data_IF_414124411184
#
_entry.id   IF_414124411184
#
_cell.length_a   1.000
_cell.length_b   1.000
_cell.length_c   1.000
_cell.angle_alpha   90.00
_cell.angle_beta   90.00
_cell.angle_gamma   90.00
#
_symmetry.space_group_name_H-M   'P 1'
#
loop_
_entity.id
_entity.type
_entity.pdbx_description
1 polymer ?
#
# COMPACT_ATOMS: atom_id res chain seq x y z
N UNK A 1 18.74 13.98 47.43
CA UNK A 1 18.68 14.71 46.47
C UNK A 1 20.17 14.18 45.37
N UNK A 2 19.17 13.86 44.21
CA UNK A 2 18.76 14.51 43.17
C UNK A 2 16.84 13.95 42.76
N UNK A 3 16.03 14.94 42.25
CA UNK A 3 15.49 14.86 42.16
C UNK A 3 15.12 14.74 40.44
N UNK A 4 14.60 13.25 39.58
CA UNK A 4 15.05 13.42 38.02
C UNK A 4 13.38 13.76 37.78
N UNK A 5 13.10 15.10 37.97
CA UNK A 5 12.22 15.86 37.59
C UNK A 5 10.98 14.87 36.24
N UNK A 6 9.75 15.25 36.28
CA UNK A 6 9.15 14.88 35.02
C UNK A 6 9.25 16.00 34.32
N UNK A 7 9.11 15.62 32.99
CA UNK A 7 8.50 15.72 31.62
C UNK A 7 8.91 15.38 30.04
N UNK A 8 7.88 14.71 29.70
CA UNK A 8 7.46 15.05 28.54
C UNK A 8 6.48 14.08 27.53
N UNK A 9 5.17 14.22 28.14
CA UNK A 9 4.12 13.45 27.18
C UNK A 9 4.28 14.55 26.25
N UNK A 10 5.20 13.63 25.14
CA UNK A 10 4.84 14.13 23.94
C UNK A 10 3.78 13.63 23.29
N UNK A 11 3.30 13.77 22.74
CA UNK A 11 1.81 13.78 21.79
C UNK A 11 2.07 14.20 20.87
N UNK A 12 2.81 13.38 20.27
CA UNK A 12 3.44 13.52 18.69
C UNK A 12 1.74 13.77 17.74
N UNK A 13 1.59 14.96 17.24
CA UNK A 13 0.15 14.90 16.36
C UNK A 13 -0.02 14.06 15.44
N UNK A 14 0.30 12.47 15.57
CA UNK A 14 -0.01 11.55 14.22
C UNK A 14 -0.56 12.14 13.08
N UNK A 15 -1.47 13.00 12.86
CA UNK A 15 -2.15 13.72 12.10
C UNK A 15 -1.07 14.62 11.48
N UNK A 16 -0.36 14.80 11.72
CA UNK A 16 0.49 16.77 11.02
C UNK A 16 1.64 15.49 10.31
N UNK A 17 2.13 14.29 10.58
CA UNK A 17 2.83 13.49 10.16
C UNK A 17 2.19 12.62 8.82
N UNK A 18 1.16 12.36 8.81
CA UNK A 18 0.25 11.46 7.34
C UNK A 18 0.27 12.35 6.17
N UNK A 19 -0.44 14.24 6.86
CA UNK A 19 -0.15 14.94 5.43
C UNK A 19 1.00 15.48 5.21
N UNK A 20 2.33 14.87 5.00
CA UNK A 20 3.25 14.79 4.49
C UNK A 20 2.77 15.78 3.43
N UNK A 21 4.00 16.24 2.53
CA UNK A 21 4.41 16.61 0.91
C UNK A 21 4.56 15.44 0.34
N UNK A 22 4.81 14.08 0.49
CA UNK A 22 4.82 13.28 -0.33
C UNK A 22 3.22 12.60 0.05
N UNK A 23 2.86 12.93 1.03
CA UNK A 23 1.18 12.09 0.47
C UNK A 23 0.04 13.35 -0.29
N UNK A 24 0.68 14.38 -0.22
CA UNK A 24 -0.19 15.47 -0.76
C UNK A 24 -0.11 14.82 -1.92
N UNK A 25 1.59 15.17 -2.37
CA UNK A 25 1.82 14.74 -4.02
C UNK A 25 1.66 13.66 -4.86
N UNK A 26 1.56 12.72 -3.85
CA UNK A 26 1.47 11.27 -4.25
C UNK A 26 0.27 10.90 -4.37
N UNK A 27 -1.09 11.25 -3.05
CA UNK A 27 -2.50 10.66 -2.72
C UNK A 27 -3.37 11.92 -3.43
N UNK A 28 -3.00 13.32 -2.57
CA UNK A 28 -3.63 14.07 -2.95
C UNK A 28 -4.25 14.54 -4.56
N UNK A 29 -2.92 14.89 -5.04
CA UNK A 29 -2.79 15.54 -6.55
C UNK A 29 -3.86 14.69 -7.49
N UNK A 30 -3.09 13.49 -7.71
CA UNK A 30 -3.86 12.65 -8.45
C UNK A 30 -5.65 12.25 -8.59
N UNK A 31 -6.21 12.40 -7.27
CA UNK A 31 -7.46 12.20 -6.99
C UNK A 31 -7.97 13.33 -7.14
N UNK A 32 -7.66 14.42 -7.44
CA UNK A 32 -8.10 15.61 -7.53
C UNK A 32 -8.42 16.31 -8.76
N UNK A 33 -6.92 15.56 -10.12
CA UNK A 33 -7.30 15.70 -11.17
C UNK A 33 -8.25 14.75 -11.76
N UNK A 34 -8.61 13.72 -11.10
CA UNK A 34 -9.49 12.89 -11.80
C UNK A 34 -10.52 13.34 -11.45
N UNK A 35 -10.81 13.91 -10.01
CA UNK A 35 -12.36 14.02 -9.87
C UNK A 35 -12.91 15.41 -10.97
N UNK A 36 -11.82 16.68 -10.88
CA UNK A 36 -12.43 17.42 -11.99
C UNK A 36 -12.62 17.67 -13.32
N UNK A 37 -11.71 16.06 -13.65
CA UNK A 37 -11.93 15.98 -15.05
C UNK A 37 -13.01 15.04 -15.50
N UNK A 38 -13.23 13.93 -14.67
CA UNK A 38 -14.40 13.31 -14.38
C UNK A 38 -15.73 14.29 -14.29
N UNK A 39 -15.62 15.61 -13.36
CA UNK A 39 -16.93 16.73 -13.49
C UNK A 39 -17.36 17.32 -14.88
N UNK A 40 -16.16 16.85 -15.82
CA UNK A 40 -16.11 17.71 -17.74
C UNK A 40 -17.01 16.34 -18.39
N UNK A 41 -17.35 15.32 -17.64
CA UNK A 41 -17.26 13.89 -18.63
C UNK A 41 -16.27 14.05 -19.18
N UNK A 42 -14.99 14.13 -18.80
CA UNK A 42 -13.62 13.50 -19.48
C UNK A 42 -13.29 12.25 -18.50
N UNK A 43 -13.87 11.63 -18.37
CA UNK A 43 -13.24 10.41 -17.17
C UNK A 43 -12.12 9.57 -17.63
N UNK A 44 -12.14 9.52 -19.09
CA UNK A 44 -10.84 8.86 -19.89
C UNK A 44 -9.07 9.80 -20.14
N UNK A 45 -9.94 11.12 -20.05
CA UNK A 45 -8.85 12.26 -19.57
C UNK A 45 -8.27 12.06 -18.19
N UNK A 46 -9.16 12.16 -17.36
CA UNK A 46 -8.81 11.88 -15.78
C UNK A 46 -8.01 10.77 -15.63
N UNK A 47 -8.71 9.89 -16.06
CA UNK A 47 -7.65 8.56 -15.42
C UNK A 47 -6.35 8.98 -16.21
N UNK A 48 -6.16 9.16 -17.25
CA UNK A 48 -4.67 8.98 -18.06
C UNK A 48 -4.19 10.26 -17.15
N UNK A 49 -4.73 11.70 -17.20
CA UNK A 49 -3.66 12.79 -16.70
C UNK A 49 -3.08 12.64 -15.15
N UNK A 50 -4.17 11.90 -14.50
CA UNK A 50 -4.04 11.40 -13.10
C UNK A 50 -2.72 10.31 -12.70
N UNK A 51 -2.97 8.82 -13.93
CA UNK A 51 -1.74 8.34 -13.61
C UNK A 51 -0.37 8.20 -14.36
N UNK A 52 -0.90 9.54 -15.45
CA UNK A 52 0.65 10.48 -15.71
C UNK A 52 1.09 11.21 -14.84
N UNK A 53 0.51 12.02 -13.87
CA UNK A 53 1.30 13.01 -12.94
C UNK A 53 1.69 11.39 -11.85
N UNK A 54 0.96 10.43 -11.53
CA UNK A 54 1.52 9.63 -10.05
C UNK A 54 3.01 8.84 -10.85
N UNK A 55 3.09 8.52 -12.38
CA UNK A 55 4.11 8.14 -12.90
C UNK A 55 5.08 8.94 -13.24
N UNK A 56 4.77 10.66 -12.95
CA UNK A 56 5.49 11.55 -13.38
C UNK A 56 6.53 11.58 -12.05
N UNK A 57 5.84 11.65 -10.46
CA UNK A 57 6.23 11.68 -9.73
C UNK A 57 7.44 10.92 -9.09
N UNK A 58 6.62 9.52 -9.56
CA UNK A 58 7.86 8.26 -9.36
C UNK A 58 8.97 8.40 -10.17
N UNK A 59 9.37 8.49 -11.60
CA UNK A 59 10.62 9.25 -12.42
C UNK A 59 10.95 10.23 -11.76
N UNK A 60 9.96 11.33 -11.37
CA UNK A 60 11.03 12.49 -10.64
C UNK A 60 11.90 12.44 -9.66
N UNK A 61 10.95 11.45 -8.65
CA UNK A 61 11.84 11.06 -7.32
C UNK A 61 13.11 10.02 -7.78
N UNK A 62 13.00 9.32 -8.12
CA UNK A 62 13.82 8.42 -9.19
C UNK A 62 14.85 9.21 -9.41
N UNK A 63 14.68 10.00 -10.22
CA UNK A 63 15.77 11.03 -11.19
C UNK A 63 16.59 11.56 -9.81
N UNK A 64 15.83 12.09 -9.01
CA UNK A 64 16.29 13.31 -8.32
C UNK A 64 17.39 12.85 -7.11
N UNK A 65 16.52 11.49 -6.65
CA UNK A 65 16.89 10.46 -4.83
C UNK A 65 18.00 9.84 -5.32
N UNK A 66 17.76 9.11 -6.88
CA UNK A 66 18.62 7.55 -6.62
C UNK A 66 17.96 6.45 -5.57
N UNK A 67 17.01 6.59 -5.10
CA UNK A 67 16.77 5.50 -3.95
C UNK A 67 14.96 5.55 -4.67
N UNK A 68 14.38 4.34 -5.07
CA UNK A 68 13.22 3.82 -5.57
C UNK A 68 12.76 4.05 -4.42
N UNK A 69 11.92 4.70 -4.16
CA UNK A 69 10.50 4.90 -3.05
C UNK A 69 9.13 3.73 -3.00
N UNK A 70 9.41 2.52 -2.13
CA UNK A 70 8.92 1.27 -2.28
C UNK A 70 7.36 1.83 -2.64
N UNK A 71 6.96 2.87 -1.89
CA UNK A 71 5.17 3.41 -2.44
C UNK A 71 5.14 4.04 -3.62
N UNK A 72 6.22 4.68 -4.42
CA UNK A 72 5.57 5.74 -5.26
C UNK A 72 5.62 4.38 -6.07
N UNK A 73 6.92 3.24 -6.56
CA UNK A 73 7.08 2.31 -7.38
C UNK A 73 5.82 1.82 -7.52
N UNK A 74 4.93 1.33 -6.40
CA UNK A 74 3.85 0.10 -6.26
C UNK A 74 2.62 1.00 -6.84
N UNK A 75 2.93 2.90 -6.86
CA UNK A 75 1.74 3.77 -6.74
C UNK A 75 1.70 3.63 -8.51
N UNK A 76 2.57 3.71 -9.08
CA UNK A 76 3.30 3.83 -10.59
C UNK A 76 2.75 2.76 -11.52
N UNK A 77 2.98 1.09 -10.63
CA UNK A 77 2.44 0.01 -10.96
C UNK A 77 0.91 -0.11 -11.21
N UNK A 78 0.28 0.51 -9.87
CA UNK A 78 -1.46 -0.23 -9.74
C UNK A 78 -1.63 0.65 -10.87
N UNK A 79 -1.31 2.27 -11.05
CA UNK A 79 -1.39 3.69 -11.82
C UNK A 79 -1.36 3.02 -13.12
N UNK A 80 -0.42 2.35 -13.65
CA UNK A 80 -0.05 1.59 -15.00
C UNK A 80 -0.96 0.77 -15.48
N UNK A 81 -1.29 -0.33 -14.11
CA UNK A 81 -2.08 -1.54 -15.04
C UNK A 81 -3.43 -1.12 -14.59
N UNK A 82 -4.10 0.16 -14.22
CA UNK A 82 -5.29 0.44 -14.20
C UNK A 82 -5.59 1.69 -15.57
N UNK A 83 -4.62 2.09 -15.81
CA UNK A 83 -4.55 2.73 -17.64
C UNK A 83 -4.76 1.86 -18.78
N UNK A 84 -3.97 0.27 -18.51
CA UNK A 84 -3.77 -0.16 -19.49
C UNK A 84 -5.34 -1.19 -19.38
N UNK A 85 -5.95 -0.84 -17.94
CA UNK A 85 -6.89 -2.13 -17.96
C UNK A 85 -8.12 -0.96 -18.35
N UNK A 86 -8.08 0.66 -18.67
CA UNK A 86 -8.86 0.79 -18.58
C UNK A 86 -8.94 1.79 -20.45
N UNK A 87 -7.79 1.78 -20.85
CA UNK A 87 -7.95 1.57 -22.35
C UNK A 87 -8.11 0.18 -22.51
N UNK A 88 -7.84 -1.11 -22.56
CA UNK A 88 -8.24 -2.22 -23.34
C UNK A 88 -9.78 -2.41 -22.90
N UNK A 89 -10.13 -2.21 -22.19
CA UNK A 89 -11.43 -2.62 -21.43
C UNK A 89 -12.32 -2.51 -22.24
N UNK A 90 -13.27 -1.23 -22.81
CA UNK A 90 -14.34 -0.76 -23.38
C UNK A 90 -15.49 -1.86 -23.01
N UNK A 91 -15.37 -2.76 -22.20
CA UNK A 91 -16.63 -3.54 -21.27
C UNK A 91 -16.48 -3.72 -20.03
N UNK A 92 -17.68 -3.23 -19.67
CA UNK A 92 -18.30 -3.02 -18.30
C UNK A 92 -17.45 -4.34 -17.28
N UNK A 93 -17.31 -5.40 -18.13
CA UNK A 93 -16.97 -6.87 -16.92
C UNK A 93 -15.34 -5.96 -16.29
N UNK A 94 -14.70 -5.41 -17.41
CA UNK A 94 -13.25 -5.42 -16.73
C UNK A 94 -13.54 -4.52 -15.32
N UNK A 95 -14.89 -3.77 -14.75
CA UNK A 95 -14.78 -3.20 -13.73
C UNK A 95 -14.75 -4.40 -12.42
N UNK A 96 -15.02 -5.13 -12.81
CA UNK A 96 -15.21 -6.21 -11.90
C UNK A 96 -14.13 -7.39 -11.87
N UNK A 97 -13.00 -7.14 -12.79
CA UNK A 97 -12.47 -8.39 -12.99
C UNK A 97 -11.24 -7.63 -12.40
N UNK A 98 -11.10 -6.14 -13.06
CA UNK A 98 -9.74 -5.67 -12.47
C UNK A 98 -9.36 -5.25 -11.07
N UNK A 99 -10.15 -5.59 -10.07
CA UNK A 99 -9.86 -5.88 -8.51
C UNK A 99 -9.44 -7.19 -8.33
N UNK A 100 -9.70 -8.11 -9.01
CA UNK A 100 -8.84 -9.37 -9.15
C UNK A 100 -7.60 -9.56 -9.37
N UNK A 101 -7.58 -8.81 -10.76
CA UNK A 101 -6.14 -9.21 -11.11
C UNK A 101 -5.13 -7.84 -10.15
N UNK A 102 -5.90 -6.95 -9.88
CA UNK A 102 -4.64 -5.74 -8.43
C UNK A 102 -4.75 -6.71 -7.95
N UNK A 103 -5.51 -7.93 -6.65
CA UNK A 103 -4.92 -8.24 -5.45
C UNK A 103 -3.89 -9.14 -5.61
N UNK A 104 -3.90 -9.98 -7.15
CA UNK A 104 -2.87 -11.23 -7.12
C UNK A 104 -1.73 -10.73 -7.92
N UNK A 105 -1.59 -9.24 -8.88
CA UNK A 105 -0.28 -7.98 -8.75
C UNK A 105 0.27 -7.87 -7.67
N UNK A 106 -0.60 -7.67 -6.35
CA UNK A 106 -0.05 -7.09 -4.95
C UNK A 106 0.48 -8.39 -4.36
N UNK A 107 -0.18 -9.48 -4.47
CA UNK A 107 0.22 -11.18 -4.06
C UNK A 107 1.31 -11.06 -4.42
N UNK A 108 1.84 -11.04 -5.94
CA UNK A 108 2.86 -11.45 -6.59
C UNK A 108 3.99 -10.78 -6.02
N UNK A 109 3.84 -9.42 -6.48
CA UNK A 109 4.68 -8.37 -5.76
C UNK A 109 5.08 -8.46 -3.90
N UNK A 110 4.66 -8.73 -3.62
CA UNK A 110 5.02 -8.82 -1.74
C UNK A 110 5.53 -10.58 -1.93
N UNK A 111 5.19 -11.64 -2.38
CA UNK A 111 5.81 -13.03 -2.99
C UNK A 111 6.77 -12.84 -3.34
N UNK A 112 7.23 -11.77 -4.39
CA UNK A 112 8.61 -11.72 -5.15
C UNK A 112 9.37 -10.95 -4.15
N UNK A 113 8.81 -10.17 -3.36
CA UNK A 113 10.36 -9.79 -2.43
C UNK A 113 10.64 -10.59 -1.17
N UNK A 114 9.71 -11.72 -1.15
CA UNK A 114 10.57 -12.66 -0.08
C UNK A 114 11.91 -12.98 -0.18
N UNK A 115 12.09 -13.35 -1.94
CA UNK A 115 13.52 -13.70 -2.82
C UNK A 115 14.40 -13.19 -2.28
N UNK A 116 14.09 -11.43 -1.77
CA UNK A 116 14.94 -10.48 -1.86
C UNK A 116 15.95 -10.57 -0.91
N UNK A 117 16.71 -10.03 -0.82
CA UNK A 117 17.24 -10.06 0.48
C UNK A 117 16.31 -9.10 1.90
N UNK A 118 15.81 -7.89 1.32
CA UNK A 118 15.06 -7.02 1.92
C UNK A 118 13.20 -7.28 1.35
N UNK A 119 12.51 -7.51 2.29
CA UNK A 119 10.59 -7.96 2.10
C UNK A 119 10.66 -6.36 1.42
N UNK A 120 9.49 -5.95 0.78
CA UNK A 120 9.10 -4.93 0.56
C UNK A 120 8.42 -4.20 1.59
N UNK A 121 8.23 -4.91 2.37
CA UNK A 121 7.60 -4.25 3.69
C UNK A 121 8.37 -3.78 4.83
N UNK A 122 9.43 -4.43 4.99
CA UNK A 122 10.88 -3.83 5.26
C UNK A 122 11.28 -2.79 4.58
N UNK A 123 11.54 -2.44 3.46
CA UNK A 123 11.78 -1.63 2.88
C UNK A 123 11.10 -0.24 3.25
N UNK A 124 9.59 -0.38 2.84
CA UNK A 124 8.62 0.40 3.41
C UNK A 124 8.68 1.38 4.93
N UNK A 125 8.60 0.54 5.34
CA UNK A 125 8.50 0.52 7.44
C UNK A 125 9.68 1.59 7.45
N UNK A 126 11.53 1.09 6.87
CA UNK A 126 12.50 1.62 7.19
C UNK A 126 12.75 2.92 6.32
N UNK A 127 11.82 3.16 5.04
CA UNK A 127 12.05 4.68 4.38
C UNK A 127 11.00 5.37 5.25
N UNK A 128 10.02 4.63 6.19
CA UNK A 128 9.01 5.67 6.68
C UNK A 128 9.03 6.26 7.80
N UNK A 129 9.04 5.16 8.30
CA UNK A 129 9.01 4.81 10.07
C UNK A 129 10.30 4.28 11.15
N UNK A 130 11.41 3.54 10.52
CA UNK A 130 12.45 3.38 11.25
C UNK A 130 13.64 4.17 10.88
N UNK A 131 13.28 5.18 10.35
CA UNK A 131 14.62 5.98 9.80
C UNK A 131 16.32 5.69 10.38
N UNK A 132 15.75 6.05 11.86
CA UNK A 132 16.90 6.31 12.66
C UNK A 132 17.04 5.15 13.56
N UNK A 133 16.42 3.86 13.65
CA UNK A 133 17.06 2.48 14.02
C UNK A 133 18.39 2.17 13.16
N UNK A 134 19.56 1.28 14.84
CA UNK A 134 20.88 0.86 14.68
C UNK A 134 21.09 0.17 13.33
N UNK A 135 22.03 0.06 12.41
CA UNK A 135 22.14 -0.71 11.16
C UNK A 135 22.84 -2.18 12.44
N UNK A 136 22.89 -2.65 13.49
CA UNK A 136 23.06 -3.13 14.33
C UNK A 136 21.83 -4.20 14.61
N UNK A 137 21.00 -3.17 15.21
CA UNK A 137 19.45 -3.99 15.02
C UNK A 137 18.83 -4.40 13.78
N UNK A 138 19.19 -3.80 12.49
CA UNK A 138 18.83 -4.40 11.15
C UNK A 138 19.43 -5.28 10.61
N UNK A 139 20.56 -5.67 11.06
CA UNK A 139 21.71 -7.18 10.63
C UNK A 139 21.12 -8.42 11.53
N UNK A 140 20.25 -8.37 13.12
CA UNK A 140 19.61 -9.34 13.63
C UNK A 140 18.58 -10.12 12.57
N UNK A 141 18.95 -11.38 12.74
CA UNK A 141 17.96 -11.84 11.78
C UNK A 141 16.37 -12.19 12.76
N UNK A 142 16.07 -11.57 14.11
CA UNK A 142 14.42 -11.36 14.45
C UNK A 142 14.38 -10.20 14.11
N UNK A 143 14.93 -9.41 13.26
CA UNK A 143 14.40 -8.59 12.78
C UNK A 143 13.97 -8.33 11.72
N UNK A 144 14.45 -9.19 10.48
CA UNK A 144 13.89 -9.75 9.60
C UNK A 144 12.99 -11.14 9.07
N UNK A 145 13.28 -11.49 10.17
CA UNK A 145 11.81 -12.75 10.29
C UNK A 145 10.32 -11.91 10.40
N UNK A 146 10.12 -10.58 10.81
CA UNK A 146 9.20 -10.06 11.52
C UNK A 146 8.89 -9.42 10.32
N UNK A 147 9.80 -8.94 9.59
CA UNK A 147 9.12 -8.22 8.13
C UNK A 147 8.72 -9.59 7.06
N UNK A 148 9.64 -10.46 7.16
CA UNK A 148 9.42 -11.52 6.33
C UNK A 148 8.05 -11.76 6.81
N UNK A 149 7.41 -12.31 7.85
CA UNK A 149 6.17 -12.94 8.22
C UNK A 149 4.98 -11.77 8.32
N UNK A 150 5.10 -10.42 8.21
CA UNK A 150 4.03 -9.59 7.61
C UNK A 150 4.03 -9.44 6.32
N UNK A 151 5.20 -9.48 5.14
CA UNK A 151 4.98 -10.11 3.89
C UNK A 151 4.10 -10.83 3.49
N UNK A 152 4.60 -12.48 4.12
CA UNK A 152 3.65 -13.35 4.16
C UNK A 152 2.14 -12.94 4.52
N UNK A 153 1.66 -12.45 5.32
CA UNK A 153 0.01 -12.03 5.93
C UNK A 153 -0.06 -11.32 4.64
N UNK A 154 0.59 -10.08 4.01
CA UNK A 154 0.16 -9.67 3.02
C UNK A 154 -0.21 -10.15 1.78
N UNK A 155 0.58 -10.96 1.47
CA UNK A 155 0.55 -12.23 0.19
C UNK A 155 -0.85 -13.20 0.47
N UNK A 156 -0.63 -13.82 1.17
CA UNK A 156 -1.71 -14.70 2.07
C UNK A 156 -3.29 -13.70 1.67
N UNK A 157 -3.34 -12.93 2.05
CA UNK A 157 -4.32 -11.60 2.18
C UNK A 157 -4.88 -11.35 0.72
N UNK A 158 -4.08 -11.12 0.16
CA UNK A 158 -4.41 -10.70 -1.14
C UNK A 158 -4.62 -12.15 -1.53
N UNK A 159 -3.96 -13.09 -1.98
CA UNK A 159 -4.85 -14.33 -2.39
C UNK A 159 -6.04 -14.73 -2.14
N UNK A 160 -6.00 -14.43 -1.14
CA UNK A 160 -7.71 -14.75 -0.52
C UNK A 160 -8.78 -13.60 -1.13
N UNK A 161 -8.21 -12.39 -1.06
CA UNK A 161 -9.05 -11.53 -1.35
C UNK A 161 -9.67 -11.83 -2.90
N UNK A 162 -8.48 -11.99 -3.85
CA UNK A 162 -8.74 -12.36 -5.29
C UNK A 162 -9.24 -13.64 -4.89
N UNK A 163 -9.21 -14.96 -4.30
CA UNK A 163 -10.18 -16.02 -4.79
C UNK A 163 -11.05 -16.02 -4.20
N UNK A 164 -11.73 -15.37 -3.18
CA UNK A 164 -12.82 -14.21 -2.87
C UNK A 164 -13.76 -13.81 -4.09
N UNK A 165 -13.08 -12.67 -4.64
CA UNK A 165 -13.72 -11.83 -5.33
C UNK A 165 -14.25 -12.63 -6.79
N UNK A 166 -13.52 -14.06 -7.12
CA UNK A 166 -13.47 -14.99 -8.56
C UNK A 166 -14.98 -15.71 -7.76
N UNK A 167 -15.09 -16.01 -6.68
CA UNK A 167 -16.14 -16.59 -6.16
C UNK A 167 -17.20 -16.03 -6.20
N UNK A 168 -17.37 -14.69 -6.02
CA UNK A 168 -18.28 -13.70 -6.13
C UNK A 168 -18.98 -13.42 -7.24
N UNK A 169 -17.73 -13.24 -8.36
CA UNK A 169 -18.46 -13.02 -9.56
C UNK A 169 -19.24 -13.97 -10.48
N UNK A 170 -18.83 -14.88 -9.57
CA UNK A 170 -19.76 -15.86 -10.64
C UNK A 170 -20.83 -16.70 -9.74
N UNK A 171 -21.13 -16.39 -8.14
CA UNK A 171 -22.28 -16.72 -7.47
C UNK A 171 -23.43 -15.92 -7.38
N UNK A 172 -23.11 -14.55 -7.29
CA UNK A 172 -23.78 -13.54 -6.76
C UNK A 172 -23.93 -12.26 -7.85
N UNK A 173 -25.08 -11.62 -7.31
CA UNK A 173 -25.81 -10.28 -8.61
C UNK A 173 -24.46 -9.45 -8.26
N UNK A 174 -24.42 -8.26 -8.97
CA UNK A 174 -23.45 -7.63 -9.51
C UNK A 174 -23.45 -6.51 -8.20
N UNK A 175 -24.56 -6.00 -7.78
CA UNK A 175 -25.02 -5.11 -6.37
C UNK A 175 -23.97 -5.98 -5.32
N UNK A 176 -24.69 -7.11 -4.83
CA UNK A 176 -24.07 -8.29 -4.19
C UNK A 176 -22.11 -8.77 -4.38
N UNK A 177 -21.82 -8.71 -5.37
CA UNK A 177 -20.26 -8.55 -5.70
C UNK A 177 -19.56 -7.41 -5.09
N UNK A 178 -20.38 -6.06 -5.71
CA UNK A 178 -19.49 -4.70 -5.53
C UNK A 178 -19.63 -5.06 -3.59
N UNK A 179 -20.59 -5.13 -2.97
CA UNK A 179 -20.83 -5.03 -1.42
C UNK A 179 -20.25 -5.70 -0.86
N UNK A 180 -20.16 -7.15 -1.07
CA UNK A 180 -19.31 -8.17 -0.25
C UNK A 180 -17.92 -7.84 -0.30
N UNK A 181 -17.25 -7.62 -1.62
CA UNK A 181 -15.72 -7.36 -1.82
C UNK A 181 -14.90 -6.78 -1.33
N UNK A 182 -15.99 -5.07 -1.46
CA UNK A 182 -15.87 -3.97 -0.61
C UNK A 182 -15.51 -3.91 0.72
N UNK A 183 -16.58 -4.34 1.25
CA UNK A 183 -16.38 -4.80 3.23
C UNK A 183 -15.68 -5.84 3.48
N UNK A 184 -15.51 -7.11 2.53
CA UNK A 184 -14.40 -7.98 3.15
C UNK A 184 -12.80 -7.11 2.53
N UNK A 185 -12.61 -6.94 1.60
CA UNK A 185 -11.93 -5.76 1.24
C UNK A 185 -11.00 -5.50 2.41
N UNK A 186 -12.04 -4.26 3.08
CA UNK A 186 -11.94 -2.89 3.76
C UNK A 186 -11.68 -3.58 5.28
N UNK A 187 -11.87 -4.26 5.38
CA UNK A 187 -12.12 -5.13 7.15
C UNK A 187 -10.76 -5.62 7.09
N UNK A 188 -10.81 -6.46 6.20
CA UNK A 188 -9.04 -7.64 6.45
C UNK A 188 -8.31 -6.74 5.96
N UNK A 189 -8.40 -5.53 5.09
CA UNK A 189 -6.90 -5.05 4.99
C UNK A 189 -6.59 -3.87 6.24
N UNK A 190 -7.88 -3.58 7.07
CA UNK A 190 -7.66 -2.29 8.34
C UNK A 190 -6.87 -3.74 9.46
N UNK A 191 -7.39 -4.90 9.31
CA UNK A 191 -7.07 -5.68 10.26
C UNK A 191 -5.70 -6.51 10.33
N UNK A 192 -5.58 -6.49 8.86
CA UNK A 192 -3.66 -6.51 8.57
C UNK A 192 -3.17 -5.52 8.99
N UNK A 193 -3.13 -4.04 8.13
CA UNK A 193 -2.81 -2.56 9.61
C UNK A 193 -2.53 -2.71 10.54
N UNK A 194 -3.78 -3.24 11.27
CA UNK A 194 -3.21 -3.17 12.68
C UNK A 194 -2.18 -4.33 13.39
N UNK A 195 -2.31 -5.08 12.45
CA UNK A 195 -1.45 -6.42 12.78
C UNK A 195 0.07 -5.99 12.20
N UNK A 196 -0.18 -5.34 11.05
CA UNK A 196 1.26 -5.22 11.04
C UNK A 196 2.04 -3.94 11.71
N UNK A 197 1.44 -3.26 12.54
CA UNK A 197 1.81 -2.30 13.87
C UNK A 197 2.05 -2.97 15.03
N UNK A 198 1.19 -3.97 15.31
CA UNK A 198 1.29 -4.48 16.37
C UNK A 198 2.20 -5.54 16.71
N UNK A 199 2.16 -6.55 15.96
CA UNK A 199 2.82 -7.97 15.47
C UNK A 199 4.97 -7.28 15.55
N UNK A 200 5.15 -6.44 15.53
CA UNK A 200 6.69 -6.10 15.61
C UNK A 200 6.94 -5.96 17.28
N UNK A 201 6.00 -5.03 17.80
CA UNK A 201 6.02 -4.76 19.10
C UNK A 201 5.79 -6.36 19.95
N UNK A 202 5.01 -6.85 19.99
CA UNK A 202 4.42 -7.82 20.35
C UNK A 202 5.75 -9.03 20.78
N UNK A 203 5.99 -9.22 19.00
CA UNK A 203 7.44 -10.49 18.74
C UNK A 203 8.42 -10.34 19.47
N UNK A 204 8.81 -8.74 19.22
CA UNK A 204 10.29 -8.31 20.43
C UNK A 204 9.82 -8.26 21.62
N UNK A 205 9.19 -8.59 22.69
CA UNK A 205 8.68 -8.12 23.17
C UNK A 205 8.88 -9.31 24.31
N UNK A 206 7.99 -10.31 23.33
CA UNK A 206 7.80 -11.76 24.15
C UNK A 206 9.29 -13.11 23.64
N UNK A 207 9.92 -12.68 22.84
CA UNK A 207 11.16 -13.17 22.53
C UNK A 207 12.94 -12.50 23.10
N UNK A 208 12.52 -11.63 24.20
CA UNK A 208 13.61 -11.38 25.34
C UNK A 208 13.88 -12.39 26.11
#
# INVERSE_FOLDING_TARGET
MEKVSSNSNKKYPVLKNIFNKDFIVSAIIPVLIFSVLDKYGMTLNGIILSGAWSIGVVLIDYIKQHKVNALATMSAVFSGVGIIGSVISKNPSFYFVAPIIQDLLIALIFFGSLFCEKTLIEIIVEQSYLKNVSEEVKKQPKYKSVWRIITIAWTILNIAQAALRVVLLKNVSMSSYYALSTFYSNISTTMLIAFSIMFPKWYWKNKK
#
